data_IF_996422259047
#
_entry.id   IF_996422259047
#
_cell.length_a   1.000
_cell.length_b   1.000
_cell.length_c   1.000
_cell.angle_alpha   90.00
_cell.angle_beta   90.00
_cell.angle_gamma   90.00
#
_symmetry.space_group_name_H-M   'P 1'
#
loop_
_entity.id
_entity.type
_entity.pdbx_description
1 polymer ?
#
# COMPACT_ATOMS: atom_id res chain seq x y z
N UNK A 1 -1.35 3.46 0.88
CA UNK A 1 -2.11 2.36 0.32
C UNK A 1 -2.61 2.01 -1.00
N UNK A 2 -2.36 0.88 -1.50
CA UNK A 2 -2.98 1.01 -3.16
C UNK A 2 -3.99 -0.34 -3.35
N UNK A 3 -4.90 -0.11 -4.03
CA UNK A 3 -6.00 -1.13 -4.33
C UNK A 3 -6.01 -1.48 -5.53
N UNK A 4 -5.42 -2.60 -6.09
CA UNK A 4 -5.69 -3.24 -7.29
C UNK A 4 -7.05 -4.14 -7.79
N UNK A 5 -7.66 -3.71 -7.89
CA UNK A 5 -9.20 -4.56 -8.70
C UNK A 5 -9.27 -4.92 -9.45
N UNK A 6 -9.44 -6.42 -9.33
CA UNK A 6 -9.43 -7.11 -10.62
C UNK A 6 -11.83 -6.62 -11.03
N UNK A 7 -11.37 -5.42 -12.21
CA UNK A 7 -12.59 -5.27 -12.84
C UNK A 7 -12.85 -5.79 -14.22
N UNK A 8 -12.59 -7.30 -14.26
CA UNK A 8 -12.97 -7.46 -15.30
C UNK A 8 -14.72 -7.84 -15.22
N UNK A 9 -14.73 -8.48 -16.31
CA UNK A 9 -16.50 -9.01 -16.69
C UNK A 9 -16.73 -9.83 -15.74
N UNK A 10 -15.79 -10.94 -15.21
CA UNK A 10 -16.38 -12.26 -14.39
C UNK A 10 -16.57 -11.80 -13.24
N UNK A 11 -16.17 -10.26 -13.00
CA UNK A 11 -16.53 -10.05 -11.08
C UNK A 11 -17.43 -8.87 -10.78
N UNK A 12 -18.29 -8.60 -12.43
CA UNK A 12 -19.50 -7.85 -11.91
C UNK A 12 -20.73 -7.79 -11.16
N UNK A 13 -20.65 -8.96 -10.33
CA UNK A 13 -21.66 -9.33 -9.37
C UNK A 13 -20.83 -9.33 -8.30
N UNK A 14 -19.72 -9.34 -8.00
CA UNK A 14 -18.55 -9.37 -6.77
C UNK A 14 -18.28 -7.79 -6.55
N UNK A 15 -18.67 -6.89 -7.51
CA UNK A 15 -17.88 -5.32 -7.37
C UNK A 15 -18.37 -4.43 -6.29
N UNK A 16 -19.90 -4.71 -6.23
CA UNK A 16 -20.29 -3.90 -5.04
C UNK A 16 -19.43 -4.93 -3.54
N UNK A 17 -18.98 -5.72 -3.48
CA UNK A 17 -18.38 -6.25 -2.15
C UNK A 17 -16.62 -5.74 -2.33
N UNK A 18 -16.35 -5.66 -3.55
CA UNK A 18 -14.79 -4.80 -3.72
C UNK A 18 -15.06 -3.75 -3.00
N UNK A 19 -16.08 -2.12 -3.28
CA UNK A 19 -16.24 -1.30 -3.04
C UNK A 19 -16.76 -0.96 -2.02
N UNK A 20 -17.30 -2.15 -0.79
CA UNK A 20 -17.05 -1.98 0.29
C UNK A 20 -16.12 -2.20 1.20
N UNK A 21 -15.16 -3.01 0.39
CA UNK A 21 -14.42 -3.80 1.16
C UNK A 21 -13.06 -2.28 1.31
N UNK A 22 -12.86 -1.75 -0.23
CA UNK A 22 -12.14 -0.60 0.07
C UNK A 22 -12.84 0.53 0.58
N UNK A 23 -13.58 0.99 0.85
CA UNK A 23 -14.48 2.01 2.00
C UNK A 23 -14.11 1.18 2.73
N UNK A 24 -14.47 0.66 4.19
CA UNK A 24 -14.20 0.20 5.31
C UNK A 24 -12.66 -0.04 5.30
N UNK A 25 -11.67 -0.26 4.67
CA UNK A 25 -10.02 -0.07 4.82
C UNK A 25 -9.42 1.20 4.55
N UNK A 26 -10.42 1.91 3.82
CA UNK A 26 -9.71 3.82 4.12
C UNK A 26 -10.43 4.21 5.46
N UNK A 27 -11.73 3.74 5.82
CA UNK A 27 -12.30 4.58 7.25
C UNK A 27 -11.19 4.17 8.29
N UNK A 28 -10.47 3.60 8.47
CA UNK A 28 -9.46 3.01 9.72
C UNK A 28 -8.54 4.00 9.30
N UNK A 29 -7.95 4.41 8.02
CA UNK A 29 -6.53 5.01 7.74
C UNK A 29 -6.81 6.25 8.37
N UNK A 30 -5.54 6.81 8.84
CA UNK A 30 -5.62 8.09 8.89
C UNK A 30 -4.71 8.93 7.91
N UNK A 31 -5.97 9.20 6.79
CA UNK A 31 -5.57 9.82 5.70
C UNK A 31 -5.30 11.36 5.17
N UNK A 32 -4.58 12.00 4.75
CA UNK A 32 -3.35 12.92 4.82
C UNK A 32 -2.33 12.96 3.90
N UNK A 33 -1.93 14.38 3.15
CA UNK A 33 -1.11 14.47 2.36
C UNK A 33 0.14 14.14 3.32
N UNK A 34 0.55 14.11 4.21
CA UNK A 34 1.99 13.93 5.11
C UNK A 34 1.37 12.38 5.78
N UNK A 35 0.77 11.77 5.93
CA UNK A 35 -0.11 10.25 6.74
C UNK A 35 -0.05 9.58 5.49
N UNK A 36 -1.45 8.76 5.61
CA UNK A 36 -1.66 7.90 4.90
C UNK A 36 -2.05 8.31 3.52
N UNK A 37 -1.57 7.93 2.14
CA UNK A 37 -2.13 8.06 1.02
C UNK A 37 -2.70 6.80 0.53
N UNK A 38 -3.81 7.10 -0.41
CA UNK A 38 -4.69 6.16 -1.11
C UNK A 38 -4.65 6.35 -2.82
N UNK A 39 -4.42 4.95 -3.14
CA UNK A 39 -4.87 5.06 -4.82
C UNK A 39 -5.46 3.95 -4.73
N UNK A 40 -6.68 3.81 -6.25
CA UNK A 40 -7.04 2.35 -6.55
C UNK A 40 -7.25 2.81 -8.23
N UNK A 41 -6.63 1.47 -8.20
CA UNK A 41 -6.90 0.86 -9.86
C UNK A 41 -7.74 0.19 -10.21
N UNK A 42 -8.61 -0.16 -10.97
CA UNK A 42 -9.44 -1.49 -11.59
C UNK A 42 -8.42 -1.69 -12.61
N UNK A 43 -8.18 -2.81 -12.78
CA UNK A 43 -8.01 -3.57 -14.25
C UNK A 43 -8.86 -4.74 -14.86
N UNK A 44 -8.36 -5.05 -15.86
CA UNK A 44 -8.91 -6.51 -16.70
C UNK A 44 -7.91 -6.59 -17.45
N UNK A 45 -8.26 -6.42 -19.10
CA UNK A 45 -7.02 -6.48 -19.88
C UNK A 45 -6.53 -5.10 -20.23
N UNK A 46 -6.48 -4.11 -19.96
CA UNK A 46 -5.67 -3.06 -19.19
C UNK A 46 -6.23 -2.27 -17.88
N UNK A 47 -5.37 -1.55 -17.80
CA UNK A 47 -5.47 -0.76 -16.21
C UNK A 47 -6.62 0.45 -16.40
N UNK A 48 -7.06 1.06 -15.33
CA UNK A 48 -7.97 1.92 -14.85
C UNK A 48 -7.74 2.76 -13.71
N UNK A 49 -6.92 3.85 -13.92
CA UNK A 49 -6.49 4.42 -12.49
C UNK A 49 -8.32 5.09 -12.28
N UNK A 50 -8.41 4.66 -10.79
CA UNK A 50 -9.50 5.31 -10.58
C UNK A 50 -9.28 7.35 -9.82
N UNK A 51 -8.07 7.02 -9.09
CA UNK A 51 -7.40 8.21 -8.37
C UNK A 51 -6.51 7.74 -7.83
N UNK A 52 -4.94 8.38 -8.19
CA UNK A 52 -3.46 8.08 -7.72
C UNK A 52 -3.27 8.39 -6.29
N UNK A 53 -2.07 8.21 -6.29
CA UNK A 53 -1.84 8.49 -4.33
C UNK A 53 -1.94 10.42 -3.92
N UNK A 54 -1.25 10.75 -5.00
CA UNK A 54 -1.53 12.16 -4.78
C UNK A 54 -2.78 13.21 -5.23
N UNK A 55 -3.86 12.57 -6.01
CA UNK A 55 -5.09 13.20 -6.29
C UNK A 55 -6.34 13.51 -5.16
N UNK A 56 -6.15 12.93 -4.03
CA UNK A 56 -6.84 13.64 -3.16
C UNK A 56 -6.10 13.04 -1.20
N UNK A 57 -6.69 14.15 -0.82
CA UNK A 57 -5.93 14.54 0.67
C UNK A 57 -6.37 14.09 1.80
N UNK A 58 -7.59 13.99 1.51
CA UNK A 58 -8.71 13.96 2.51
C UNK A 58 -9.79 12.71 2.77
N UNK A 59 -9.96 12.20 3.56
CA UNK A 59 -10.37 10.68 3.86
C UNK A 59 -12.18 11.00 2.84
N UNK A 60 -12.78 12.03 3.26
CA UNK A 60 -13.88 12.43 2.99
C UNK A 60 -14.30 12.44 0.79
N UNK A 61 -13.10 12.77 0.56
CA UNK A 61 -13.35 13.21 -0.99
C UNK A 61 -12.78 11.39 -1.82
N UNK A 62 -11.93 10.25 -0.90
CA UNK A 62 -11.41 9.39 -1.45
C UNK A 62 -12.85 8.61 -1.28
N UNK A 63 -13.57 8.32 -0.38
CA UNK A 63 -14.66 7.89 0.29
C UNK A 63 -16.10 8.41 -0.63
N UNK A 64 -16.04 9.52 -0.84
CA UNK A 64 -17.02 9.41 -2.02
C UNK A 64 -16.80 9.12 -3.49
N UNK A 65 -15.40 9.23 -3.93
CA UNK A 65 -14.79 8.57 -4.82
C UNK A 65 -15.56 7.24 -5.01
N UNK A 66 -14.81 6.61 -3.79
CA UNK A 66 -14.98 4.81 -3.96
C UNK A 66 -16.49 4.45 -3.75
N UNK A 67 -17.26 5.23 -3.26
CA UNK A 67 -19.08 4.90 -3.39
C UNK A 67 -19.38 5.17 -4.65
N UNK A 68 -18.64 6.02 -5.31
CA UNK A 68 -19.68 6.04 -6.71
C UNK A 68 -18.68 5.24 -7.87
N UNK A 69 -17.59 4.50 -7.57
CA UNK A 69 -16.54 4.08 -8.35
C UNK A 69 -17.97 3.01 -9.35
N UNK A 70 -17.41 2.93 -10.68
CA UNK A 70 -18.20 2.12 -11.70
C UNK A 70 -17.63 0.71 -12.17
N UNK A 71 -17.75 -0.65 -12.10
CA UNK A 71 -17.61 -1.27 -12.55
C UNK A 71 -17.05 -1.25 -13.94
N UNK A 72 -15.65 -1.63 -14.38
CA UNK A 72 -14.71 -1.35 -15.25
C UNK A 72 -15.44 -2.51 -16.67
N UNK A 73 -15.41 -3.52 -16.45
CA UNK A 73 -15.71 -4.73 -17.35
C UNK A 73 -14.17 -5.03 -18.10
N UNK A 74 -14.25 -5.46 -19.32
CA UNK A 74 -13.32 -6.33 -20.07
C UNK A 74 -12.63 -7.43 -20.35
N UNK A 75 -12.22 -8.26 -21.08
CA UNK A 75 -11.60 -9.23 -20.95
C UNK A 75 -10.09 -9.53 -22.11
N UNK A 76 -9.35 -10.41 -21.60
CA UNK A 76 -8.96 -11.43 -20.72
C UNK A 76 -8.76 -10.30 -19.68
N UNK A 77 -8.14 -11.17 -18.07
CA UNK A 77 -8.36 -11.11 -17.27
C UNK A 77 -6.29 -10.83 -17.35
N UNK A 78 -5.37 -9.50 -17.34
CA UNK A 78 -4.17 -9.43 -17.51
C UNK A 78 -3.43 -9.37 -16.50
N UNK A 79 -3.43 -10.01 -15.23
CA UNK A 79 -3.33 -9.62 -13.30
C UNK A 79 -1.56 -9.08 -13.96
N UNK A 80 -1.01 -9.42 -14.73
CA UNK A 80 0.71 -9.00 -14.79
C UNK A 80 0.73 -8.12 -14.79
N UNK A 81 0.03 -7.65 -16.17
CA UNK A 81 -0.07 -6.04 -16.89
C UNK A 81 -0.68 -5.41 -15.38
N UNK A 82 -1.89 -5.24 -14.77
CA UNK A 82 -1.96 -5.02 -13.95
C UNK A 82 -0.78 -4.26 -12.79
N UNK A 83 -0.25 -5.63 -12.52
CA UNK A 83 0.75 -4.88 -11.43
C UNK A 83 1.70 -4.64 -12.27
N UNK A 84 2.27 -4.62 -13.42
CA UNK A 84 3.26 -4.14 -13.85
C UNK A 84 3.10 -2.49 -14.32
N UNK A 85 1.52 -2.28 -14.37
CA UNK A 85 1.05 -0.86 -14.68
C UNK A 85 1.29 -0.12 -13.34
N UNK A 86 0.84 -0.48 -12.43
CA UNK A 86 1.04 0.05 -10.68
C UNK A 86 2.95 0.23 -10.77
N UNK A 87 3.91 -0.68 -10.74
CA UNK A 87 5.12 -0.01 -10.87
C UNK A 87 5.65 1.35 -11.69
N UNK A 88 4.87 0.87 -12.86
CA UNK A 88 5.64 2.01 -14.17
C UNK A 88 4.76 3.18 -13.70
N UNK A 89 3.37 3.44 -12.98
CA UNK A 89 2.90 4.81 -13.06
C UNK A 89 2.21 4.97 -11.78
N UNK A 90 2.20 4.07 -10.57
CA UNK A 90 1.44 3.80 -9.47
C UNK A 90 2.94 4.52 -8.22
N UNK A 91 3.47 3.51 -8.08
CA UNK A 91 4.59 3.52 -7.21
C UNK A 91 5.76 4.49 -7.23
N UNK A 92 5.42 5.70 -8.41
CA UNK A 92 6.53 6.39 -8.90
C UNK A 92 6.09 7.35 -8.13
N UNK A 93 7.27 8.73 -7.93
CA UNK A 93 7.18 9.94 -6.89
C UNK A 93 6.08 10.94 -7.76
N UNK A 94 6.07 11.09 -8.96
CA UNK A 94 5.05 11.82 -9.54
C UNK A 94 3.90 11.42 -9.34
N UNK A 95 3.32 10.06 -9.06
CA UNK A 95 1.66 9.90 -8.50
C UNK A 95 1.56 10.06 -7.43
N UNK A 96 2.78 10.19 -6.62
CA UNK A 96 2.47 10.38 -4.99
C UNK A 96 2.98 9.66 -3.98
N UNK A 97 3.75 8.56 -4.44
CA UNK A 97 4.40 7.45 -3.82
C UNK A 97 5.43 7.48 -2.79
N UNK A 98 5.84 7.87 -1.80
CA UNK A 98 7.12 8.13 -0.75
C UNK A 98 7.77 7.31 -0.71
N UNK A 99 7.95 6.06 -1.87
CA UNK A 99 8.22 4.54 -1.78
C UNK A 99 10.18 5.47 -1.16
N UNK A 100 10.66 6.21 -2.43
CA UNK A 100 11.99 6.39 -1.93
C UNK A 100 12.09 7.47 -0.69
N UNK A 101 11.32 7.93 0.30
CA UNK A 101 11.20 8.42 1.69
C UNK A 101 11.33 7.96 2.56
N UNK A 102 11.19 5.99 2.24
CA UNK A 102 10.89 5.22 3.31
C UNK A 102 9.89 4.69 3.92
N UNK A 103 8.97 5.35 3.28
CA UNK A 103 7.48 5.20 4.05
C UNK A 103 7.05 3.77 2.93
N UNK A 104 6.56 3.41 4.13
CA UNK A 104 5.74 1.66 3.93
C UNK A 104 5.08 1.52 2.94
N UNK A 105 5.06 0.85 1.50
CA UNK A 105 3.99 0.86 0.58
C UNK A 105 3.12 -0.46 1.38
N UNK A 106 2.32 -0.02 1.12
CA UNK A 106 0.89 -1.41 0.83
C UNK A 106 0.24 -2.23 -0.20
N UNK A 107 0.24 -2.74 -0.81
CA UNK A 107 -0.68 -3.26 -1.83
C UNK A 107 -1.88 -3.96 -1.78
N UNK A 108 -2.77 -3.85 -1.76
CA UNK A 108 -3.72 -4.54 -2.06
C UNK A 108 -4.43 -5.52 -3.29
N UNK A 109 -4.34 -6.74 -3.66
CA UNK A 109 -5.20 -7.06 -4.96
C UNK A 109 -6.40 -7.88 -4.27
N UNK A 110 -7.18 -7.57 -5.12
CA UNK A 110 -8.45 -8.55 -5.15
C UNK A 110 -8.36 -9.29 -6.46
N UNK A 111 -8.72 -10.31 -6.94
CA UNK A 111 -8.68 -10.99 -8.12
C UNK A 111 -10.02 -12.36 -8.32
N UNK A 112 -10.71 -12.34 -9.07
CA UNK A 112 -12.00 -13.22 -9.03
C UNK A 112 -11.96 -13.98 -10.03
N UNK A 113 -10.23 -14.04 -10.83
CA UNK A 113 -9.95 -15.20 -11.93
C UNK A 113 -8.64 -15.60 -12.46
N UNK A 114 -8.52 -16.78 -13.15
CA UNK A 114 -7.19 -16.89 -13.31
C UNK A 114 -6.26 -15.59 -14.30
N UNK A 115 -5.41 -15.01 -13.36
CA UNK A 115 -4.52 -14.12 -15.10
C UNK A 115 -4.24 -14.99 -16.21
N UNK A 116 -4.48 -14.50 -17.18
CA UNK A 116 -4.10 -14.63 -18.73
C UNK A 116 -2.98 -14.67 -19.20
N UNK A 117 -2.13 -13.99 -18.62
CA UNK A 117 -0.41 -13.43 -18.81
C UNK A 117 0.25 -13.61 -17.71
N UNK A 118 1.49 -13.97 -17.84
CA UNK A 118 2.55 -14.15 -16.72
C UNK A 118 2.24 -12.91 -15.18
N UNK A 119 2.44 -13.03 -14.22
CA UNK A 119 2.24 -12.74 -12.92
C UNK A 119 3.42 -12.43 -12.46
N UNK A 120 4.52 -13.62 -12.67
CA UNK A 120 5.89 -13.77 -12.13
C UNK A 120 7.01 -12.33 -12.02
N UNK A 121 7.10 -11.66 -13.26
CA UNK A 121 8.17 -10.72 -13.46
C UNK A 121 7.76 -9.74 -12.41
N UNK A 122 6.10 -8.97 -12.71
CA UNK A 122 5.94 -7.91 -11.99
C UNK A 122 5.76 -8.11 -10.51
N UNK A 123 5.51 -9.16 -9.76
CA UNK A 123 5.11 -9.91 -8.55
C UNK A 123 6.69 -9.75 -7.92
N UNK A 124 8.01 -10.12 -8.53
CA UNK A 124 8.93 -10.29 -8.07
C UNK A 124 9.53 -8.46 -7.81
N UNK A 125 9.47 -8.24 -9.02
CA UNK A 125 9.53 -6.75 -9.00
C UNK A 125 9.32 -6.08 -8.26
N UNK A 126 7.97 -5.82 -7.86
CA UNK A 126 7.17 -5.46 -6.61
C UNK A 126 7.44 -5.93 -5.14
N UNK A 127 8.28 -7.08 -4.88
CA UNK A 127 8.59 -7.27 -3.60
C UNK A 127 10.27 -6.69 -3.47
N UNK A 128 10.95 -6.65 -4.76
CA UNK A 128 11.97 -5.83 -5.00
C UNK A 128 12.15 -4.75 -4.34
N UNK A 129 11.59 -4.02 -5.21
CA UNK A 129 10.85 -2.91 -4.40
C UNK A 129 10.00 -2.69 -2.60
N UNK A 130 10.44 -3.63 -2.28
CA UNK A 130 9.50 -3.28 -0.99
C UNK A 130 8.37 -3.18 -1.27
N UNK A 131 7.38 -3.61 -1.62
CA UNK A 131 5.94 -3.17 -1.40
C UNK A 131 5.44 -4.50 -0.93
N UNK A 132 5.03 -3.93 0.42
CA UNK A 132 4.03 -5.24 1.36
C UNK A 132 3.11 -6.17 0.00
N UNK A 133 3.00 -6.50 0.01
CA UNK A 133 1.30 -7.55 -0.98
C UNK A 133 0.49 -8.33 -0.23
N UNK A 134 -0.86 -8.00 -0.39
CA UNK A 134 -1.78 -8.95 0.04
C UNK A 134 -2.11 -9.22 -0.89
N UNK A 135 -2.63 -10.53 -1.40
CA UNK A 135 -3.37 -11.27 -2.61
C UNK A 135 -4.46 -12.10 -1.99
N UNK A 136 -5.96 -11.76 -2.54
CA UNK A 136 -6.92 -11.83 -2.34
C UNK A 136 -7.75 -12.73 -3.59
N UNK A 137 -8.03 -13.67 -3.10
CA UNK A 137 -9.00 -14.40 -4.69
C UNK A 137 -10.23 -15.26 -4.11
N UNK A 138 -10.85 -15.16 -5.11
CA UNK A 138 -12.07 -16.10 -4.87
C UNK A 138 -11.89 -17.62 -5.55
N UNK A 139 -12.96 -18.27 -5.34
CA UNK A 139 -12.42 -19.79 -6.06
C UNK A 139 -12.05 -19.55 -7.54
N UNK A 140 -12.68 -18.56 -8.55
CA UNK A 140 -12.17 -18.38 -9.97
C UNK A 140 -10.80 -18.27 -10.13
N UNK A 141 -10.08 -17.63 -8.91
CA UNK A 141 -8.66 -17.57 -8.98
C UNK A 141 -7.46 -19.08 -8.66
N UNK A 142 -6.45 -18.46 -9.17
CA UNK A 142 -5.39 -19.59 -9.28
C UNK A 142 -4.63 -19.61 -7.64
N UNK A 143 -4.52 -20.31 -6.74
CA UNK A 143 -4.02 -20.41 -5.09
C UNK A 143 -2.50 -20.15 -5.31
N UNK A 144 -1.80 -20.60 -6.67
CA UNK A 144 -0.59 -20.41 -6.96
C UNK A 144 -0.10 -18.95 -7.23
N UNK A 145 -0.89 -18.33 -8.05
CA UNK A 145 -0.54 -17.25 -8.28
C UNK A 145 -0.36 -16.22 -7.32
N UNK A 146 -1.91 -16.20 -6.27
CA UNK A 146 -2.22 -15.62 -5.34
C UNK A 146 -0.37 -15.84 -4.36
N UNK A 147 -0.24 -16.90 -4.17
CA UNK A 147 1.11 -16.96 -3.52
C UNK A 147 2.09 -16.10 -4.01
N UNK A 148 2.27 -16.10 -5.26
CA UNK A 148 3.69 -15.75 -5.94
C UNK A 148 3.67 -13.91 -6.07
N UNK A 149 2.04 -13.63 -6.12
CA UNK A 149 1.73 -11.90 -5.87
C UNK A 149 1.85 -11.54 -4.84
N UNK A 150 1.55 -12.24 -3.17
CA UNK A 150 1.61 -11.60 -1.96
C UNK A 150 3.08 -11.76 -1.62
N UNK A 151 3.56 -10.81 -0.87
CA UNK A 151 4.80 -10.78 0.07
C UNK A 151 5.63 -12.10 0.49
N UNK A 152 4.22 -13.02 0.85
CA UNK A 152 4.71 -14.07 1.86
C UNK A 152 3.53 -14.85 1.63
N UNK A 153 3.60 -16.20 1.31
CA UNK A 153 2.32 -17.16 0.65
C UNK A 153 0.95 -17.03 2.32
N UNK A 154 1.32 -16.80 3.30
CA UNK A 154 0.52 -16.18 4.43
C UNK A 154 -0.27 -15.07 3.80
N UNK A 155 0.17 -13.96 3.31
CA UNK A 155 -0.46 -13.05 3.09
C UNK A 155 -1.47 -12.86 1.43
N UNK A 156 -1.04 -14.24 1.51
CA UNK A 156 -2.32 -15.16 0.17
C UNK A 156 -3.68 -15.79 0.45
N UNK A 157 -4.65 -14.89 0.33
CA UNK A 157 -5.98 -15.16 1.43
C UNK A 157 -7.08 -15.83 0.25
N UNK A 158 -8.09 -16.80 0.23
CA UNK A 158 -8.59 -17.56 -0.32
C UNK A 158 -10.15 -17.36 0.08
N UNK A 159 -11.00 -16.70 -0.33
CA UNK A 159 -12.39 -16.52 -0.08
C UNK A 159 -13.28 -17.08 -1.34
N UNK A 160 -14.63 -17.71 -0.89
CA UNK A 160 -15.31 -18.63 -1.71
C UNK A 160 -15.56 -17.81 -2.76
N UNK A 161 -16.30 -16.30 -2.75
CA UNK A 161 -16.64 -15.52 -3.39
C UNK A 161 -16.29 -13.75 -2.78
N UNK A 162 -16.41 -12.43 -3.41
CA UNK A 162 -15.84 -11.75 -2.64
C UNK A 162 -17.41 -10.49 -1.53
N UNK A 163 -18.35 -11.58 -1.44
CA UNK A 163 -19.35 -11.28 -0.57
C UNK A 163 -18.72 -11.83 0.66
N UNK A 164 -17.64 -12.37 0.75
CA UNK A 164 -17.10 -13.14 2.03
C UNK A 164 -15.75 -12.12 2.47
N UNK A 165 -15.50 -10.91 1.93
CA UNK A 165 -14.44 -10.01 2.61
C UNK A 165 -14.49 -9.88 3.78
N UNK A 166 -15.49 -9.32 3.77
CA UNK A 166 -15.68 -9.08 5.67
C UNK A 166 -15.49 -10.00 6.82
N UNK A 167 -15.16 -11.31 6.28
CA UNK A 167 -15.07 -12.19 7.30
C UNK A 167 -13.25 -12.36 7.42
N UNK A 168 -12.51 -11.97 6.40
CA UNK A 168 -10.96 -11.87 6.32
C UNK A 168 -10.90 -10.40 6.14
N UNK A 169 -11.48 -9.40 6.34
CA UNK A 169 -10.91 -8.12 6.49
C UNK A 169 -10.09 -7.43 8.21
N UNK A 170 -10.97 -7.72 9.51
CA UNK A 170 -10.08 -7.55 10.39
C UNK A 170 -8.68 -8.53 10.77
N UNK A 171 -8.26 -9.79 10.17
CA UNK A 171 -7.85 -10.70 9.70
C UNK A 171 -6.46 -9.74 8.44
N UNK A 172 -6.78 -9.52 7.82
CA UNK A 172 -5.71 -8.74 7.08
C UNK A 172 -5.26 -7.38 7.22
N UNK A 173 -6.04 -6.54 8.34
CA UNK A 173 -5.67 -5.06 8.70
C UNK A 173 -5.21 -5.82 10.32
N UNK A 174 -5.26 -6.66 10.91
CA UNK A 174 -4.57 -7.50 11.79
C UNK A 174 -2.63 -7.64 11.34
N UNK A 175 -3.26 -8.34 10.37
CA UNK A 175 -1.62 -8.49 9.60
C UNK A 175 -0.66 -7.79 9.10
N UNK A 176 -1.64 -6.39 8.51
CA UNK A 176 -1.10 -5.33 7.88
C UNK A 176 -0.62 -4.45 9.09
N UNK A 177 -0.77 -4.29 10.23
CA UNK A 177 -0.26 -3.44 11.59
C UNK A 177 0.99 -4.22 11.84
N UNK A 178 0.78 -5.69 11.96
CA UNK A 178 2.20 -6.61 12.72
C UNK A 178 3.21 -6.08 11.74
N UNK A 179 2.98 -6.33 10.17
CA UNK A 179 3.98 -5.83 9.29
C UNK A 179 4.83 -4.29 8.97
N UNK A 180 3.49 -3.24 9.41
CA UNK A 180 4.21 -2.29 9.48
C UNK A 180 4.71 -2.06 10.73
N UNK A 181 4.54 -2.73 12.02
CA UNK A 181 5.78 -1.82 13.43
C UNK A 181 7.06 -3.06 12.87
N UNK A 182 7.13 -4.23 12.10
CA UNK A 182 8.65 -4.91 12.07
C UNK A 182 9.31 -4.05 10.80
N UNK A 183 9.05 -2.89 10.14
CA UNK A 183 9.28 -2.30 9.35
C UNK A 183 10.19 -0.86 9.61
N UNK A 184 9.31 -0.54 10.92
CA UNK A 184 9.95 0.74 11.52
C UNK A 184 11.29 0.69 12.15
N UNK A 185 11.96 0.89 11.89
CA UNK A 185 13.59 0.70 12.78
C UNK A 185 13.10 1.62 13.92
N UNK A 186 13.35 -0.06 15.18
CA UNK A 186 13.58 0.58 16.76
C UNK A 186 14.74 2.05 16.58
N UNK A 187 14.19 2.89 16.65
CA UNK A 187 15.35 4.00 17.39
C UNK A 187 15.51 3.60 18.73
N UNK A 188 16.67 2.80 18.75
CA UNK A 188 17.25 2.71 20.36
C UNK A 188 17.58 3.75 20.53
N UNK A 189 16.89 4.91 21.20
CA UNK A 189 17.87 5.76 22.16
C UNK A 189 18.22 4.57 23.00
N UNK A 190 19.73 4.39 23.48
CA UNK A 190 19.90 3.76 24.49
C UNK A 190 20.82 4.81 25.05
N UNK A 191 19.34 5.23 26.47
CA UNK A 191 19.78 5.80 27.82
C UNK A 191 20.72 5.50 28.14
N UNK A 192 22.41 5.35 28.55
CA UNK A 192 23.31 5.39 28.83
C UNK A 192 23.38 6.13 30.27
N UNK A 193 23.32 5.12 31.78
CA UNK A 193 22.91 6.22 32.87
C UNK A 193 24.16 6.42 33.48
N UNK A 194 23.67 8.46 33.10
CA UNK A 194 24.90 9.41 33.29
C UNK A 194 25.07 9.34 34.64
N UNK A 195 26.44 8.79 35.15
CA UNK A 195 27.02 8.89 36.12
C UNK A 195 27.35 10.53 36.63
N UNK A 196 26.89 10.63 38.04
CA UNK A 196 26.58 12.22 38.39
C UNK A 196 28.55 12.47 38.55
N UNK A 197 28.78 13.35 37.62
CA UNK A 197 30.10 13.91 37.63
C UNK A 197 29.94 14.97 39.07
N UNK A 198 30.67 14.69 40.19
CA UNK A 198 30.90 15.80 40.82
C UNK A 198 31.71 17.16 40.00
N UNK A 199 31.15 18.36 40.69
CA UNK A 199 31.04 19.84 41.09
C UNK A 199 32.97 20.31 40.30
N UNK A 200 33.21 20.45 39.25
CA UNK A 200 34.76 21.07 39.14
C UNK A 200 33.96 22.11 38.08
N UNK A 201 34.73 23.54 38.63
CA UNK A 201 34.67 24.67 37.98
C UNK A 201 35.36 24.64 36.66
N UNK A 202 34.67 24.66 35.50
CA UNK A 202 35.17 25.17 34.14
C UNK A 202 34.90 26.55 33.31
N UNK A 203 35.74 27.02 33.30
CA UNK A 203 35.46 28.70 33.00
C UNK A 203 35.36 27.86 31.28
N UNK A 204 34.61 27.98 30.76
CA UNK A 204 34.62 28.07 28.99
C UNK A 204 34.64 28.99 28.38
N UNK A 205 36.31 29.32 27.61
CA UNK A 205 36.53 30.40 26.72
C UNK A 205 35.88 30.42 25.25
N UNK A 206 34.95 31.08 25.36
CA UNK A 206 34.53 31.20 23.72
C UNK A 206 35.63 31.75 22.57
N UNK A 207 35.58 30.54 21.82
CA UNK A 207 36.04 31.23 20.39
C UNK A 207 35.26 32.30 19.60
N UNK A 208 35.66 33.27 19.13
CA UNK A 208 34.67 34.11 18.60
C UNK A 208 34.57 33.89 16.92
N UNK A 209 35.58 32.57 16.61
CA UNK A 209 35.76 32.35 15.34
C UNK A 209 34.83 31.67 14.17
N UNK A 210 33.16 31.52 14.99
CA UNK A 210 32.32 30.62 13.76
C UNK A 210 31.21 31.34 14.14
N UNK A 211 31.58 32.13 12.45
CA UNK A 211 30.15 33.07 11.50
C UNK A 211 29.18 31.57 11.50
N UNK A 212 28.03 32.58 11.88
CA UNK A 212 26.61 31.29 11.57
C UNK A 212 26.59 31.71 9.86
N UNK A 213 26.45 30.60 9.64
CA UNK A 213 25.87 30.30 8.09
C UNK A 213 24.77 31.12 7.57
N UNK A 214 23.93 31.70 7.14
CA UNK A 214 22.56 32.10 6.69
C UNK A 214 21.86 31.47 5.57
N UNK A 215 21.22 30.49 5.93
CA UNK A 215 20.30 29.72 4.65
C UNK A 215 19.10 30.65 4.56
N UNK A 216 19.18 32.21 3.87
CA UNK A 216 17.72 32.06 2.78
C UNK A 216 18.26 32.33 1.49
N UNK A 217 17.64 31.45 0.79
CA UNK A 217 16.39 31.34 -0.39
C UNK A 217 16.30 30.17 -1.23
#
# INVERSE_FOLDING_TARGET
>A
MVFLLDGSDGTRNGFPAMRDFVQRAVETLNVGENTDRVSVVQYSRDAAVQFYLNTYTTKSEILDIVRGMRHKGGRPLKTGAGLQYLIDNVFTASAGSRRLEGVPQLLIVLIGGRSFDNVDTPASALKEMGVLTFAIGTRGSDAKELQKISQEPSNAVSVSDFTDLPSVQEKLQSSMETVLVDVTPEIGVELTPTTPIAEGKTTLLLDPSVHPVSWLA
#
